data_IF_995864353810
#
_entry.id   IF_995864353810
#
_cell.length_a   1.000
_cell.length_b   1.000
_cell.length_c   1.000
_cell.angle_alpha   90.00
_cell.angle_beta   90.00
_cell.angle_gamma   90.00
#
_symmetry.space_group_name_H-M   'P 1'
#
loop_
_entity.id
_entity.type
_entity.pdbx_description
1 polymer ?
#
# COMPACT_ATOMS: atom_id res chain seq x y z
N UNK A 1 -15.50 -36.27 8.49
CA UNK A 1 -15.20 -36.76 7.52
C UNK A 1 -14.20 -35.72 7.13
N UNK A 2 -12.49 -36.80 6.74
CA UNK A 2 -11.04 -35.46 6.97
C UNK A 2 -10.97 -35.59 5.32
N UNK A 3 -11.83 -35.21 4.03
CA UNK A 3 -11.52 -35.12 2.80
C UNK A 3 -11.44 -33.61 2.53
N UNK A 4 -10.10 -33.84 1.52
CA UNK A 4 -9.40 -32.52 0.70
C UNK A 4 -11.22 -31.93 -0.23
N UNK A 5 -12.17 -31.42 -0.04
CA UNK A 5 -12.96 -30.99 -1.37
C UNK A 5 -12.38 -30.16 -1.97
N UNK A 6 -12.56 -31.21 -3.58
CA UNK A 6 -12.56 -30.67 -4.80
C UNK A 6 -13.27 -29.17 -5.33
N UNK A 7 -12.22 -27.97 -5.05
CA UNK A 7 -12.69 -26.86 -5.85
C UNK A 7 -12.39 -26.17 -7.17
N UNK A 8 -12.80 -25.64 -7.36
CA UNK A 8 -12.59 -25.00 -8.93
C UNK A 8 -11.65 -24.34 -9.13
N UNK A 9 -10.09 -24.57 -8.55
CA UNK A 9 -9.34 -23.59 -8.60
C UNK A 9 -8.19 -24.19 -9.30
N UNK A 10 -7.43 -23.79 -9.84
CA UNK A 10 -5.96 -23.94 -10.33
C UNK A 10 -5.15 -24.72 -9.93
N UNK A 11 -5.44 -24.80 -8.43
CA UNK A 11 -4.85 -25.74 -7.58
C UNK A 11 -5.19 -26.97 -7.43
N UNK A 12 -6.52 -27.04 -7.39
CA UNK A 12 -7.07 -28.57 -7.58
C UNK A 12 -7.13 -29.08 -8.94
N UNK A 13 -7.11 -28.36 -10.42
CA UNK A 13 -7.22 -28.85 -11.24
C UNK A 13 -6.14 -29.59 -11.86
N UNK A 14 -4.94 -29.36 -10.89
CA UNK A 14 -3.45 -29.61 -11.28
C UNK A 14 -3.78 -31.49 -10.70
N UNK A 15 -4.16 -32.10 -10.11
CA UNK A 15 -5.18 -33.03 -9.05
C UNK A 15 -5.16 -34.42 -10.49
N UNK A 16 -5.51 -33.60 -11.84
CA UNK A 16 -6.36 -34.45 -12.78
C UNK A 16 -5.18 -33.96 -14.00
N UNK A 17 -4.12 -33.72 -13.34
CA UNK A 17 -3.28 -33.85 -14.99
C UNK A 17 -2.68 -35.90 -15.36
N UNK A 18 -2.59 -35.99 -16.44
CA UNK A 18 -2.44 -37.23 -16.43
C UNK A 18 -3.32 -38.18 -16.15
N UNK A 19 -4.53 -38.01 -16.17
CA UNK A 19 -5.52 -38.96 -16.00
C UNK A 19 -5.87 -38.90 -16.96
N UNK A 20 -6.69 -40.16 -17.54
CA UNK A 20 -7.46 -40.55 -19.07
C UNK A 20 -8.30 -39.80 -19.40
N UNK A 21 -8.98 -39.29 -18.64
CA UNK A 21 -10.27 -38.02 -18.62
C UNK A 21 -10.16 -36.96 -19.20
N UNK A 22 -9.14 -36.61 -18.53
CA UNK A 22 -8.30 -34.89 -18.93
C UNK A 22 -7.64 -34.79 -20.63
N UNK A 23 -7.34 -36.34 -20.88
CA UNK A 23 -6.83 -36.06 -22.14
C UNK A 23 -4.99 -35.63 -21.63
N UNK A 24 -4.13 -35.27 -23.27
CA UNK A 24 -3.15 -35.23 -23.27
C UNK A 24 -2.78 -33.70 -23.59
N UNK A 25 -3.92 -33.23 -24.11
CA UNK A 25 -4.59 -31.86 -24.41
C UNK A 25 -4.92 -30.68 -23.31
N UNK A 26 -5.91 -31.12 -22.59
CA UNK A 26 -6.38 -30.98 -21.30
C UNK A 26 -5.56 -31.08 -20.30
N UNK A 27 -4.64 -31.85 -20.02
CA UNK A 27 -3.54 -32.36 -19.32
C UNK A 27 -2.09 -30.44 -19.37
N UNK A 28 -2.19 -30.19 -20.84
CA UNK A 28 -1.20 -29.61 -21.06
C UNK A 28 -1.68 -27.80 -20.93
N UNK A 29 -3.15 -28.19 -20.96
CA UNK A 29 -3.62 -26.35 -21.11
C UNK A 29 -3.80 -26.06 -19.56
N UNK A 30 -4.20 -27.60 -18.63
CA UNK A 30 -4.16 -26.99 -16.92
C UNK A 30 -2.51 -26.88 -16.70
N UNK A 31 -1.86 -27.10 -16.91
CA UNK A 31 -0.10 -27.21 -16.81
C UNK A 31 -0.07 -25.58 -17.03
N UNK A 32 -0.26 -25.16 -18.09
CA UNK A 32 0.22 -24.02 -19.21
C UNK A 32 -1.13 -23.00 -18.08
N UNK A 33 -2.26 -23.60 -17.39
CA UNK A 33 -3.09 -22.48 -16.59
C UNK A 33 -2.03 -22.22 -15.16
N UNK A 34 -1.45 -23.39 -14.62
CA UNK A 34 -1.18 -23.07 -13.33
C UNK A 34 0.16 -22.65 -13.32
N UNK A 35 1.45 -22.61 -14.41
CA UNK A 35 2.72 -21.92 -14.58
C UNK A 35 2.27 -20.35 -15.28
N UNK A 36 1.35 -20.06 -15.30
CA UNK A 36 0.52 -18.53 -15.55
C UNK A 36 0.19 -17.92 -13.92
N UNK A 37 -0.66 -18.99 -13.47
CA UNK A 37 -1.25 -18.44 -11.83
C UNK A 37 -0.17 -18.67 -11.27
N UNK A 38 1.12 -19.36 -11.18
CA UNK A 38 2.26 -19.37 -10.49
C UNK A 38 2.84 -17.87 -10.74
N UNK A 39 3.13 -17.57 -12.22
CA UNK A 39 3.69 -16.36 -12.59
C UNK A 39 3.25 -15.28 -11.51
N UNK A 40 1.96 -14.95 -11.88
CA UNK A 40 1.26 -14.22 -11.65
C UNK A 40 1.18 -13.43 -10.09
N UNK A 41 1.08 -14.60 -9.30
CA UNK A 41 1.82 -15.06 -7.56
C UNK A 41 2.76 -14.05 -7.07
N UNK A 42 4.02 -14.95 -7.90
CA UNK A 42 5.36 -14.63 -8.08
C UNK A 42 5.09 -13.20 -8.37
N UNK A 43 4.97 -12.68 -9.39
CA UNK A 43 4.89 -11.23 -9.69
C UNK A 43 4.29 -10.38 -8.82
N UNK A 44 3.12 -10.45 -8.36
CA UNK A 44 2.91 -9.62 -6.87
C UNK A 44 3.24 -9.82 -5.63
N UNK A 45 4.06 -11.29 -5.75
CA UNK A 45 4.97 -11.22 -3.90
C UNK A 45 5.80 -10.23 -4.20
N UNK A 46 6.46 -9.83 -5.20
CA UNK A 46 7.77 -9.13 -6.15
C UNK A 46 7.49 -7.73 -5.53
N UNK A 47 6.21 -6.84 -6.34
CA UNK A 47 5.60 -5.67 -6.10
C UNK A 47 5.67 -5.50 -4.69
N UNK A 48 4.81 -6.32 -3.85
CA UNK A 48 5.20 -6.14 -2.31
C UNK A 48 6.23 -6.52 -1.69
N UNK A 49 7.01 -7.23 -2.28
CA UNK A 49 8.35 -7.46 -1.71
C UNK A 49 9.06 -5.92 -1.86
N UNK A 50 8.74 -5.02 -3.24
CA UNK A 50 9.76 -4.05 -3.43
C UNK A 50 9.23 -3.17 -3.14
N UNK A 51 7.52 -2.42 -3.11
CA UNK A 51 7.49 -1.77 -2.52
C UNK A 51 6.28 -1.10 -1.06
N UNK A 52 6.06 -2.42 -0.79
CA UNK A 52 5.49 -2.51 1.16
C UNK A 52 6.36 -2.70 2.27
N UNK A 53 7.91 -3.09 1.51
CA UNK A 53 8.67 -3.42 2.68
C UNK A 53 9.25 -2.37 3.13
N UNK A 54 9.74 -1.17 2.38
CA UNK A 54 10.16 -0.33 3.01
C UNK A 54 9.46 0.81 3.51
N UNK A 55 9.99 1.60 4.92
CA UNK A 55 9.50 2.32 5.13
C UNK A 55 9.20 4.10 4.30
N UNK A 56 8.28 4.15 4.27
CA UNK A 56 8.01 5.31 2.82
C UNK A 56 7.75 6.49 4.14
N UNK A 57 7.24 5.83 5.37
CA UNK A 57 6.90 6.97 6.22
C UNK A 57 7.54 7.29 7.48
N UNK A 58 7.77 8.74 7.86
CA UNK A 58 9.44 8.83 9.17
C UNK A 58 8.86 8.28 10.31
N UNK A 59 9.63 7.75 10.77
CA UNK A 59 8.78 7.27 12.50
C UNK A 59 8.13 8.17 13.54
N UNK A 60 7.38 7.76 14.22
CA UNK A 60 6.59 8.73 14.93
C UNK A 60 7.74 9.58 16.00
N UNK A 61 8.45 9.26 16.30
CA UNK A 61 10.17 9.83 17.20
C UNK A 61 10.41 10.90 16.08
N UNK A 62 10.52 10.93 14.76
CA UNK A 62 11.25 12.10 13.58
C UNK A 62 9.88 12.82 13.75
N UNK A 63 8.50 12.49 13.45
CA UNK A 63 7.19 12.91 13.37
C UNK A 63 7.16 14.28 15.04
N UNK A 64 7.58 13.53 15.84
CA UNK A 64 7.24 14.56 16.98
C UNK A 64 8.24 15.44 16.99
N UNK A 65 9.71 14.76 16.91
CA UNK A 65 11.12 15.85 16.62
C UNK A 65 10.76 17.46 16.00
N UNK A 66 10.22 17.05 14.73
CA UNK A 66 10.06 18.11 13.99
C UNK A 66 8.92 18.99 14.89
N UNK A 67 7.82 18.17 15.56
CA UNK A 67 6.41 19.01 16.21
C UNK A 67 7.37 20.06 16.89
N UNK A 68 7.92 19.54 17.96
CA UNK A 68 8.82 20.17 19.21
C UNK A 68 9.93 21.49 18.55
N UNK A 69 10.79 20.64 17.92
CA UNK A 69 11.69 21.74 17.82
C UNK A 69 11.95 22.35 16.66
N UNK A 70 11.19 21.97 15.25
CA UNK A 70 10.86 22.89 14.38
C UNK A 70 10.18 23.65 13.39
N UNK A 71 8.54 23.01 13.98
CA UNK A 71 7.39 23.53 13.39
C UNK A 71 6.69 24.75 14.22
N UNK A 72 7.36 24.96 15.49
CA UNK A 72 6.94 25.97 15.92
C UNK A 72 8.10 27.16 16.06
N UNK A 73 9.09 27.11 15.27
CA UNK A 73 10.53 27.41 15.63
C UNK A 73 10.18 28.83 15.06
N UNK A 74 10.40 30.06 15.57
CA UNK A 74 10.36 31.73 15.02
C UNK A 74 10.84 31.87 13.82
N UNK A 75 12.02 31.27 13.70
CA UNK A 75 12.80 31.38 12.09
C UNK A 75 12.25 30.77 11.29
N UNK A 76 11.48 30.05 11.19
CA UNK A 76 10.41 29.35 10.33
C UNK A 76 9.08 29.65 10.03
N UNK A 77 8.57 30.54 10.87
CA UNK A 77 7.70 31.66 10.69
C UNK A 77 7.36 32.10 9.82
N UNK A 78 5.86 32.42 8.86
CA UNK A 78 6.03 33.10 7.99
C UNK A 78 6.02 34.49 8.34
N UNK A 79 6.86 35.21 7.79
CA UNK A 79 7.04 36.90 7.61
C UNK A 79 5.91 37.30 7.36
N UNK A 80 4.79 37.58 6.65
CA UNK A 80 4.00 38.10 6.18
C UNK A 80 2.92 37.96 7.22
N UNK A 81 2.19 36.82 7.68
CA UNK A 81 1.17 36.62 8.37
C UNK A 81 1.46 35.77 10.03
N UNK A 82 2.74 36.27 10.00
CA UNK A 82 2.99 35.20 11.71
C UNK A 82 2.61 34.12 11.87
N UNK A 83 2.69 33.32 11.02
CA UNK A 83 1.74 31.90 10.85
C UNK A 83 2.94 30.94 10.85
N UNK A 84 2.77 30.13 12.39
CA UNK A 84 3.93 28.99 12.26
C UNK A 84 3.93 27.85 11.14
N UNK A 85 5.05 27.22 11.17
CA UNK A 85 5.06 26.61 10.40
C UNK A 85 4.37 25.41 10.68
N UNK A 86 3.98 24.55 11.64
CA UNK A 86 2.86 24.13 11.91
C UNK A 86 1.69 24.00 11.41
N UNK A 87 1.17 25.23 11.45
CA UNK A 87 -0.34 26.03 11.29
C UNK A 87 -0.15 25.44 9.82
N UNK A 88 0.67 25.93 8.82
CA UNK A 88 0.78 26.03 7.25
C UNK A 88 1.16 24.70 6.85
N UNK A 89 1.64 23.87 7.13
CA UNK A 89 1.70 22.34 6.95
C UNK A 89 0.40 21.65 7.04
N UNK A 90 -0.45 21.82 8.49
CA UNK A 90 -1.72 21.29 8.84
C UNK A 90 -2.76 21.75 8.08
N UNK A 91 -2.47 23.06 7.70
CA UNK A 91 -3.43 24.24 6.67
C UNK A 91 -3.42 24.02 5.43
N UNK A 92 -2.48 22.58 4.96
CA UNK A 92 -2.41 22.57 3.19
C UNK A 92 -1.75 23.85 2.42
N UNK A 93 -1.12 24.43 3.38
CA UNK A 93 0.06 25.47 2.26
C UNK A 93 0.30 24.86 1.02
N UNK A 94 0.01 25.23 -0.45
CA UNK A 94 0.98 24.91 -1.14
C UNK A 94 2.25 25.37 -1.51
N UNK A 95 2.55 26.92 -0.62
CA UNK A 95 3.72 27.47 -1.19
C UNK A 95 4.85 27.60 -0.04
N UNK A 96 5.13 26.23 0.68
CA UNK A 96 5.85 25.94 1.74
C UNK A 96 6.97 25.29 0.54
N UNK A 97 8.37 25.78 0.52
CA UNK A 97 9.15 25.56 0.59
C UNK A 97 10.34 24.48 1.15
N UNK A 98 9.71 24.76 2.53
CA UNK A 98 10.51 23.69 3.49
C UNK A 98 9.24 22.95 4.44
N UNK A 99 9.51 21.42 5.04
CA UNK A 99 8.71 20.56 5.59
C UNK A 99 7.58 20.06 4.63
N UNK A 100 8.12 19.98 3.46
CA UNK A 100 7.55 19.21 2.10
C UNK A 100 6.95 17.55 2.57
N UNK A 101 7.89 17.50 3.39
CA UNK A 101 7.86 15.75 4.03
C UNK A 101 6.47 15.56 4.61
N UNK A 102 6.51 16.86 5.37
CA UNK A 102 5.11 16.54 6.77
C UNK A 102 4.02 17.21 5.85
N UNK A 103 4.01 18.17 5.26
CA UNK A 103 2.83 18.66 4.18
C UNK A 103 2.34 17.83 3.15
N UNK A 104 3.50 16.54 2.80
CA UNK A 104 2.89 15.57 2.11
C UNK A 104 2.55 14.20 3.09
N UNK A 105 2.94 13.99 4.17
CA UNK A 105 2.06 13.17 5.21
C UNK A 105 0.92 13.61 5.33
N UNK A 106 0.45 14.62 6.04
CA UNK A 106 -0.59 15.49 6.10
C UNK A 106 -1.61 15.25 5.23
N UNK A 107 -1.36 15.68 3.98
CA UNK A 107 -2.25 15.20 2.62
C UNK A 107 -2.77 13.74 2.25
N UNK A 108 -1.22 12.66 2.51
CA UNK A 108 -1.78 11.33 2.49
C UNK A 108 -2.62 11.01 3.66
N UNK A 109 -2.47 11.10 4.53
CA UNK A 109 -3.08 11.19 6.15
C UNK A 109 -4.26 11.40 6.26
N UNK A 110 -4.77 12.89 5.11
CA UNK A 110 -6.15 13.31 5.18
C UNK A 110 -6.95 12.73 3.87
N UNK A 111 -6.67 12.15 3.17
CA UNK A 111 -7.16 11.25 1.74
C UNK A 111 -7.28 10.04 2.10
N UNK A 112 -6.40 9.55 3.28
CA UNK A 112 -7.32 8.34 3.63
C UNK A 112 -8.09 8.32 4.60
N UNK A 113 -7.71 9.22 5.21
CA UNK A 113 -8.88 9.49 6.87
C UNK A 113 -10.81 9.32 6.00
N UNK A 114 -10.36 10.11 5.53
CA UNK A 114 -11.82 10.65 4.56
C UNK A 114 -12.10 9.54 3.39
N UNK A 115 -11.75 8.68 3.33
CA UNK A 115 -12.02 7.31 2.40
C UNK A 115 -12.58 6.73 3.40
N UNK A 116 -11.94 6.48 4.84
CA UNK A 116 -12.23 5.83 5.82
C UNK A 116 -13.73 6.28 6.55
N UNK A 117 -14.09 7.45 6.62
CA UNK A 117 -15.30 7.98 7.14
C UNK A 117 -16.64 7.83 6.22
N UNK A 118 -16.16 7.66 4.20
CA UNK A 118 -17.10 7.33 3.40
C UNK A 118 -17.45 5.73 3.60
N UNK A 119 -16.16 4.97 3.76
CA UNK A 119 -16.37 3.05 3.71
C UNK A 119 -17.23 2.64 5.12
N UNK A 120 -17.04 3.99 6.25
CA UNK A 120 -18.04 3.35 7.45
C UNK A 120 -19.41 3.44 7.67
N UNK A 121 -19.92 4.49 6.08
CA UNK A 121 -21.26 4.95 5.83
C UNK A 121 -21.94 4.24 4.51
N UNK A 122 -20.95 3.00 4.17
CA UNK A 122 -21.74 1.95 2.90
C UNK A 122 -21.41 0.65 3.92
#
# INVERSE_FOLDING_TARGET
EWGHQLRQTVWDATLIVGLPGAGVVGSLSIVAGFLVNLGVQCFLCFIVFADFTTDQFPSLEEVQRWRIFTAHDVSWADSATGSSLASRVCGGDESLAMSSVQAKLVADLSQYTEGLELAVLF
#
